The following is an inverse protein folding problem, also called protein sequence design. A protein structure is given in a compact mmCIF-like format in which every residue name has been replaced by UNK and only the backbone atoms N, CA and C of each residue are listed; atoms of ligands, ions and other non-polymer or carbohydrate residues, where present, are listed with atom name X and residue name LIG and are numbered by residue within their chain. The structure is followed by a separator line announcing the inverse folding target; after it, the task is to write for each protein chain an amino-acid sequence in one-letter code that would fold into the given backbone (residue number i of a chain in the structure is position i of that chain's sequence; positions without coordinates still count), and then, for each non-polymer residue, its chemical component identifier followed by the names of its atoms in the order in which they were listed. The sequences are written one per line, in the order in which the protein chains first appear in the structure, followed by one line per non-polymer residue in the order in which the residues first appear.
data_IF_509421028014
#
_entry.id   IF_509421028014
#
_cell.length_a   1.000
_cell.length_b   1.000
_cell.length_c   1.000
_cell.angle_alpha   90.00
_cell.angle_beta   90.00
_cell.angle_gamma   90.00
#
_symmetry.space_group_name_H-M   'P 1'
#
loop_
_entity.id
_entity.type
_entity.pdbx_description
1 polymer ?
#
# COMPACT_ATOMS: atom_id res chain seq x y z
N UNK A 1 -18.84 5.50 -37.70
CA UNK A 1 -17.68 5.99 -37.85
C UNK A 1 -17.24 4.30 -36.69
N UNK A 2 -16.45 3.76 -36.76
CA UNK A 2 -15.78 2.92 -35.77
C UNK A 2 -14.74 2.96 -34.57
N UNK A 3 -15.04 2.90 -33.65
CA UNK A 3 -13.83 2.80 -32.64
C UNK A 3 -13.14 2.27 -32.30
N UNK A 4 -11.69 2.93 -32.80
CA UNK A 4 -10.20 2.23 -32.69
C UNK A 4 -10.04 1.67 -31.32
N UNK A 5 -9.43 0.76 -30.56
CA UNK A 5 -9.12 0.81 -29.75
C UNK A 5 -7.71 1.40 -28.84
N UNK A 6 -6.64 0.56 -30.40
CA UNK A 6 -5.56 1.14 -30.59
C UNK A 6 -4.93 2.65 -30.76
N UNK A 7 -5.98 3.38 -31.00
CA UNK A 7 -6.18 4.96 -31.20
C UNK A 7 -6.37 5.62 -29.69
N UNK A 8 -6.89 4.98 -28.83
CA UNK A 8 -7.52 5.58 -27.92
C UNK A 8 -6.63 6.34 -26.70
N UNK A 9 -6.87 7.25 -26.58
CA UNK A 9 -5.50 8.07 -25.84
C UNK A 9 -5.80 7.45 -24.60
N UNK A 10 -7.05 7.25 -23.83
CA UNK A 10 -7.20 6.53 -22.51
C UNK A 10 -7.07 5.04 -22.51
N UNK A 11 -7.13 4.22 -23.89
CA UNK A 11 -6.89 3.14 -23.43
C UNK A 11 -5.54 2.75 -23.22
N UNK A 12 -4.40 3.51 -24.59
CA UNK A 12 -3.25 3.31 -24.47
C UNK A 12 -2.32 3.96 -23.08
N UNK A 13 -3.02 4.82 -22.41
CA UNK A 13 -2.65 5.33 -21.55
C UNK A 13 -2.81 4.34 -19.84
N UNK A 14 -4.13 4.13 -19.97
CA UNK A 14 -4.58 2.39 -18.93
C UNK A 14 -3.16 1.75 -19.34
N UNK A 15 -3.22 1.05 -20.59
CA UNK A 15 -2.11 0.16 -20.68
C UNK A 15 -1.08 0.37 -20.30
N UNK A 16 -0.55 1.51 -20.71
CA UNK A 16 1.22 2.15 -20.54
C UNK A 16 1.24 1.87 -18.83
N UNK A 17 0.27 2.58 -17.96
CA UNK A 17 0.29 2.39 -16.68
C UNK A 17 0.10 0.83 -15.95
N UNK A 18 -0.39 -0.04 -16.46
CA UNK A 18 -0.29 -1.25 -15.77
C UNK A 18 0.87 -1.98 -16.78
N UNK A 19 1.15 -1.91 -17.46
CA UNK A 19 2.59 -2.12 -17.76
C UNK A 19 4.08 -1.81 -17.11
N UNK A 20 3.90 -0.57 -16.44
CA UNK A 20 4.38 0.30 -15.69
C UNK A 20 4.42 -0.57 -14.51
N UNK A 21 3.40 -0.56 -13.90
CA UNK A 21 2.94 -0.77 -12.50
C UNK A 21 3.56 -2.34 -12.15
N UNK A 22 3.44 -3.32 -13.62
CA UNK A 22 3.96 -4.77 -13.18
C UNK A 22 5.87 -4.65 -13.62
N UNK A 23 6.41 -3.42 -14.32
CA UNK A 23 7.63 -3.51 -13.73
C UNK A 23 8.06 -3.19 -12.95
N UNK A 24 7.30 -2.31 -12.19
CA UNK A 24 8.02 -1.38 -10.69
C UNK A 24 7.77 -1.92 -9.79
N UNK A 25 6.66 -3.51 -10.09
CA UNK A 25 6.17 -4.39 -9.09
C UNK A 25 7.64 -5.34 -8.73
N UNK A 26 7.46 -6.15 -9.74
CA UNK A 26 8.65 -6.59 -9.94
C UNK A 26 10.09 -6.22 -9.08
N UNK A 27 10.70 -5.19 -9.69
CA UNK A 27 11.59 -4.34 -8.99
C UNK A 27 11.96 -4.22 -7.88
N UNK A 28 10.58 -3.92 -7.08
CA UNK A 28 10.46 -3.62 -5.67
C UNK A 28 9.80 -4.66 -4.74
N UNK A 29 9.76 -5.93 -5.26
CA UNK A 29 9.87 -7.42 -4.29
C UNK A 29 11.27 -7.29 -3.39
N UNK A 30 12.43 -7.19 -4.15
CA UNK A 30 13.60 -7.33 -3.46
C UNK A 30 13.83 -6.30 -2.21
N UNK A 31 13.18 -4.54 -2.25
CA UNK A 31 13.47 -3.80 -1.28
C UNK A 31 11.94 -4.39 -0.20
N UNK A 32 10.92 -5.13 -0.19
CA UNK A 32 9.80 -5.71 0.61
C UNK A 32 8.82 -4.43 0.58
N UNK A 33 8.50 -3.25 -0.46
CA UNK A 33 7.99 -2.48 -0.36
C UNK A 33 7.20 -2.31 -1.71
N UNK A 34 5.89 -2.12 -1.69
CA UNK A 34 4.84 -2.07 -2.91
C UNK A 34 4.86 -0.54 -3.36
N UNK A 35 4.38 -0.76 -4.86
CA UNK A 35 4.50 0.43 -5.63
C UNK A 35 3.60 2.15 -4.88
N UNK A 36 2.62 1.60 -4.41
CA UNK A 36 2.54 2.83 -3.73
C UNK A 36 2.69 3.47 -2.50
N UNK A 37 3.03 2.06 -1.64
CA UNK A 37 4.11 2.71 -0.15
C UNK A 37 5.27 3.41 -1.29
N UNK A 38 5.81 3.06 -2.24
CA UNK A 38 6.87 3.91 -2.57
C UNK A 38 6.39 5.28 -2.75
N UNK A 39 5.34 5.37 -3.70
CA UNK A 39 5.28 6.87 -4.08
C UNK A 39 5.22 7.50 -2.30
N UNK A 40 4.30 6.84 -1.67
CA UNK A 40 4.03 7.61 -0.66
C UNK A 40 5.35 7.82 0.54
N UNK A 41 6.49 7.02 0.50
CA UNK A 41 7.51 7.39 1.01
C UNK A 41 8.81 8.49 0.12
N UNK A 42 8.48 8.05 -1.48
CA UNK A 42 9.16 8.99 -2.07
C UNK A 42 8.52 10.49 -1.31
N UNK A 43 7.03 10.92 -2.08
CA UNK A 43 6.82 12.63 -0.98
C UNK A 43 6.70 12.21 0.23
N UNK A 44 7.80 11.83 1.02
CA UNK A 44 8.00 12.16 2.44
C UNK A 44 9.80 12.14 2.61
N UNK A 45 10.06 11.99 1.35
CA UNK A 45 12.04 11.63 1.48
C UNK A 45 12.81 13.69 1.44
N UNK A 46 11.83 14.36 0.85
CA UNK A 46 11.90 15.12 0.44
C UNK A 46 11.34 16.37 1.38
N UNK A 47 10.73 15.76 2.39
CA UNK A 47 9.65 16.82 3.28
C UNK A 47 9.45 16.05 4.70
N UNK A 48 9.73 16.65 5.66
CA UNK A 48 9.18 16.71 6.69
C UNK A 48 8.12 17.46 6.95
N UNK A 49 7.10 16.51 7.79
CA UNK A 49 5.51 16.79 8.39
C UNK A 49 4.68 17.25 7.67
N UNK A 50 4.97 16.54 5.84
CA UNK A 50 4.14 16.50 5.22
C UNK A 50 2.46 16.03 5.81
N UNK A 51 1.60 16.82 5.38
CA UNK A 51 -0.17 16.68 5.82
C UNK A 51 -0.61 15.54 5.05
N UNK A 52 -1.67 14.84 4.84
CA UNK A 52 -2.44 13.93 4.73
C UNK A 52 -3.23 14.64 3.26
N UNK A 53 -3.54 15.77 3.15
CA UNK A 53 -4.04 16.20 1.86
C UNK A 53 -2.78 16.75 1.14
N UNK A 54 -2.06 17.16 1.27
CA UNK A 54 -0.28 17.20 0.98
C UNK A 54 0.01 15.57 0.22
N UNK A 55 -0.38 14.81 0.91
CA UNK A 55 0.09 13.63 0.59
C UNK A 55 -0.98 12.71 -0.74
N UNK A 56 -1.74 12.91 -0.59
CA UNK A 56 -3.19 13.19 -1.56
C UNK A 56 -2.93 13.21 -3.07
N UNK A 57 -2.88 14.79 -2.79
CA UNK A 57 -2.47 15.52 -3.92
C UNK A 57 -0.92 14.95 -4.90
N UNK A 58 -0.20 14.90 -4.12
CA UNK A 58 1.16 14.34 -4.45
C UNK A 58 1.23 12.91 -4.89
N UNK A 59 0.46 11.87 -4.28
CA UNK A 59 0.48 10.45 -4.81
C UNK A 59 -0.96 9.92 -5.51
N UNK A 60 -1.75 11.06 -6.12
CA UNK A 60 -3.38 10.85 -6.74
C UNK A 60 -4.11 10.15 -5.84
N UNK A 61 -3.70 9.07 -4.41
CA UNK A 61 -4.35 8.34 -4.15
C UNK A 61 -5.74 8.94 -3.38
N UNK A 62 -7.17 8.54 -3.52
CA UNK A 62 -8.27 9.28 -2.62
C UNK A 62 -7.67 8.74 -1.39
N UNK A 63 -8.71 9.97 -0.26
CA UNK A 63 -8.32 10.07 0.51
C UNK A 63 -8.23 8.75 1.79
N UNK A 64 -9.33 8.02 1.60
CA UNK A 64 -10.02 6.77 2.25
C UNK A 64 -8.77 5.93 1.99
N UNK A 65 -7.97 5.38 0.99
CA UNK A 65 -7.34 4.46 0.77
C UNK A 65 -5.81 5.11 1.05
N UNK A 66 -5.42 6.41 1.48
CA UNK A 66 -4.25 7.14 1.68
C UNK A 66 -4.59 6.66 2.93
N UNK A 67 -5.22 7.22 4.27
CA UNK A 67 -5.48 7.11 5.15
C UNK A 67 -4.97 5.49 5.61
N UNK A 68 -5.74 4.58 5.03
CA UNK A 68 -5.43 3.36 5.78
C UNK A 68 -4.18 2.66 5.38
N UNK A 69 -3.26 2.91 4.08
CA UNK A 69 -2.55 2.87 3.55
C UNK A 69 -1.57 3.70 4.84
N UNK A 70 -1.57 4.88 5.29
CA UNK A 70 -0.60 5.45 6.02
C UNK A 70 -0.83 4.83 7.74
N UNK A 71 -2.10 4.20 7.91
CA UNK A 71 -2.40 3.73 8.74
C UNK A 71 -1.24 2.30 9.35
N UNK A 72 -1.38 1.47 8.04
CA UNK A 72 -0.59 0.39 8.20
C UNK A 72 0.99 0.96 7.69
N UNK A 73 1.20 1.74 7.07
CA UNK A 73 2.83 1.96 7.31
C UNK A 73 3.61 2.25 8.09
N UNK A 74 2.29 2.91 9.14
CA UNK A 74 3.07 3.19 10.56
C UNK A 74 2.72 2.32 11.45
N UNK A 75 1.78 1.07 11.35
CA UNK A 75 2.10 0.00 12.14
C UNK A 75 3.46 -0.71 11.48
N UNK A 76 3.55 -1.01 10.33
CA UNK A 76 5.00 -1.41 9.95
C UNK A 76 6.31 -0.35 10.61
N UNK A 77 6.21 0.74 10.87
CA UNK A 77 7.26 1.46 11.52
C UNK A 77 7.99 2.14 10.09
N UNK A 78 7.32 2.70 8.93
CA UNK A 78 7.97 2.82 8.04
C UNK A 78 7.62 4.82 7.84
N UNK A 79 6.40 4.81 8.81
CA UNK A 79 6.31 6.55 8.83
C UNK A 79 5.85 6.27 10.06
N UNK A 80 6.08 7.52 10.74
CA UNK A 80 5.42 8.14 12.01
C UNK A 80 3.98 9.28 11.52
N UNK A 81 3.44 9.76 12.37
CA UNK A 81 2.55 10.54 12.26
C UNK A 81 2.88 11.59 14.00
N UNK A 82 2.98 13.15 13.93
CA UNK A 82 2.84 13.53 14.77
C UNK A 82 2.43 14.64 14.97
N UNK A 83 1.45 15.17 15.79
CA UNK A 83 1.02 16.52 15.38
C UNK A 83 1.30 17.52 14.73
N UNK A 84 0.96 18.47 13.80
CA UNK A 84 1.62 19.30 12.87
C UNK A 84 1.76 20.70 14.02
N UNK A 85 3.26 20.75 14.15
CA UNK A 85 3.68 22.15 14.56
C UNK A 85 3.11 23.23 14.39
N UNK A 86 2.65 23.23 13.14
CA UNK A 86 2.13 24.40 12.84
C UNK A 86 0.38 24.50 12.20
N UNK A 87 0.00 23.37 12.84
CA UNK A 87 -1.34 23.68 12.95
C UNK A 87 -2.45 22.07 13.80
N UNK A 88 -2.32 22.59 14.66
CA UNK A 88 -2.75 21.27 15.91
C UNK A 88 -4.08 20.71 15.53
N UNK A 89 -4.71 20.65 14.31
CA UNK A 89 -6.17 20.06 13.55
C UNK A 89 -4.96 19.28 12.54
N UNK A 90 -4.33 19.50 12.27
CA UNK A 90 -3.57 18.81 11.07
C UNK A 90 -2.85 17.56 11.88
N UNK A 91 -2.94 16.42 11.51
CA UNK A 91 -1.88 15.49 11.45
C UNK A 91 -1.06 15.66 10.47
N UNK A 92 0.57 15.95 10.84
CA UNK A 92 1.71 15.85 9.86
C UNK A 92 2.35 14.31 9.96
N UNK A 93 2.75 13.92 8.89
CA UNK A 93 3.49 12.40 8.45
C UNK A 93 4.77 12.56 7.45
N UNK A 94 5.93 11.69 8.65
CA UNK A 94 7.19 11.86 8.25
C UNK A 94 7.80 10.90 8.33
N UNK A 95 9.03 10.16 7.70
CA UNK A 95 9.40 9.07 7.29
C UNK A 95 10.16 8.83 8.71
N UNK A 96 10.11 7.26 9.57
CA UNK A 96 11.18 7.20 10.12
C UNK A 96 12.55 6.42 9.56
N UNK A 97 13.36 6.15 10.17
CA UNK A 97 14.95 6.16 9.81
C UNK A 97 14.66 4.47 8.78
N UNK A 98 13.65 3.49 9.50
CA UNK A 98 13.66 2.11 8.72
C UNK A 98 12.43 2.50 7.29
N UNK A 99 11.76 3.49 7.46
CA UNK A 99 11.12 4.25 6.06
C UNK A 99 12.32 4.75 5.16
N UNK A 100 12.79 5.37 5.66
CA UNK A 100 14.52 5.96 4.94
C UNK A 100 15.15 5.00 4.34
N UNK A 101 15.31 4.19 4.96
CA UNK A 101 16.57 3.08 4.19
C UNK A 101 15.46 2.37 3.56
N UNK A 102 13.77 1.89 3.51
CA UNK A 102 13.09 1.21 3.01
C UNK A 102 13.41 1.64 1.41
N UNK A 103 12.91 3.33 1.68
CA UNK A 103 13.09 4.47 0.19
C UNK A 103 14.52 4.42 -0.44
N UNK A 104 15.78 4.41 0.14
CA UNK A 104 16.90 4.52 -0.38
C UNK A 104 17.15 2.90 -1.24
N UNK A 105 16.49 1.62 -0.34
CA UNK A 105 16.53 0.56 -0.96
C UNK A 105 16.03 0.59 -2.12
N UNK A 106 14.32 1.24 -2.53
CA UNK A 106 13.66 1.05 -3.55
C UNK A 106 14.22 1.96 -4.53
N UNK A 107 14.29 3.04 -4.23
CA UNK A 107 14.56 4.09 -5.38
C UNK A 107 15.34 3.63 -6.58
N UNK A 108 16.77 3.17 -6.23
CA UNK A 108 17.39 2.21 -7.53
C UNK A 108 16.88 1.73 -8.49
N UNK A 109 15.74 0.54 -7.66
CA UNK A 109 14.98 -0.27 -8.35
C UNK A 109 14.21 0.22 -8.87
N UNK A 110 13.42 1.09 -8.71
CA UNK A 110 12.57 2.01 -9.01
C UNK A 110 12.65 2.82 -10.33
N UNK A 111 13.73 3.37 -10.14
CA UNK A 111 14.82 4.17 -11.16
C UNK A 111 14.88 3.51 -12.63
N UNK A 112 15.38 1.97 -12.53
CA UNK A 112 16.21 1.06 -13.18
C UNK A 112 14.94 0.67 -13.87
N UNK A 113 13.64 0.57 -13.73
CA UNK A 113 12.17 0.00 -13.75
C UNK A 113 11.74 1.09 -14.97
N UNK A 114 11.93 1.98 -14.06
CA UNK A 114 11.23 3.19 -15.28
C UNK A 114 12.27 3.58 -16.86
N UNK A 115 13.72 3.48 -16.00
CA UNK A 115 14.71 3.58 -17.52
C UNK A 115 14.88 2.49 -18.59
N UNK A 116 14.45 1.75 -17.57
CA UNK A 116 14.45 -0.17 -19.19
C UNK A 116 12.81 0.34 -19.46
N UNK A 117 11.75 0.60 -18.71
CA UNK A 117 10.71 0.65 -19.96
C UNK A 117 10.99 2.08 -20.90
N UNK A 118 11.35 3.44 -20.87
CA UNK A 118 11.28 4.43 -21.36
C UNK A 118 12.40 4.37 -22.21
N UNK A 119 13.38 3.43 -21.68
CA UNK A 119 14.40 3.40 -22.88
C UNK A 119 14.19 2.70 -24.35
N UNK A 120 12.79 2.07 -24.63
CA UNK A 120 12.16 1.99 -25.70
C UNK A 120 12.13 3.23 -26.56
N UNK A 121 11.98 4.16 -25.98
CA UNK A 121 11.82 5.54 -26.40
C UNK A 121 13.19 6.00 -26.91
N UNK A 122 12.94 7.15 -28.09
CA UNK A 122 14.00 8.13 -28.40
C UNK A 122 13.62 9.29 -27.27
N UNK A 123 15.03 10.29 -26.95
CA UNK A 123 14.77 10.79 -26.03
C UNK A 123 13.82 11.99 -25.98
N UNK A 124 13.70 12.69 -26.97
CA UNK A 124 12.77 13.80 -27.50
C UNK A 124 11.13 13.16 -27.29
N UNK A 125 11.15 11.97 -27.17
CA UNK A 125 9.53 11.28 -27.18
C UNK A 125 9.37 10.75 -25.71
N UNK A 126 10.51 10.53 -25.30
CA UNK A 126 10.14 10.45 -23.70
C UNK A 126 10.04 12.15 -23.04
N UNK A 127 10.68 12.91 -23.33
CA UNK A 127 10.27 14.28 -22.88
C UNK A 127 9.07 15.06 -23.32
N UNK A 128 8.59 14.77 -24.51
CA UNK A 128 7.18 15.12 -24.78
C UNK A 128 6.32 14.31 -24.62
N UNK A 129 6.45 12.97 -23.90
CA UNK A 129 5.12 11.90 -23.25
C UNK A 129 5.13 12.98 -21.78
N UNK A 130 6.56 12.88 -21.29
CA UNK A 130 6.59 13.57 -19.75
C UNK A 130 5.68 15.32 -19.99
N UNK A 131 5.54 15.74 -21.03
CA UNK A 131 5.11 17.06 -20.72
C UNK A 131 4.03 17.23 -20.96
N UNK A 132 3.44 16.28 -22.06
CA UNK A 132 1.72 15.98 -22.48
C UNK A 132 1.20 15.47 -21.16
N UNK A 133 1.61 14.41 -20.50
CA UNK A 133 1.18 13.60 -18.86
C UNK A 133 1.20 15.33 -18.06
N UNK A 134 2.06 15.92 -17.65
CA UNK A 134 2.22 16.91 -16.52
C UNK A 134 1.25 17.78 -17.24
N UNK A 135 0.83 18.39 -17.97
CA UNK A 135 -0.41 19.38 -19.18
C UNK A 135 -1.73 18.98 -18.81
N UNK A 136 -1.38 17.34 -18.59
CA UNK A 136 -2.66 16.75 -18.17
C UNK A 136 -3.10 16.51 -17.04
N UNK A 137 -2.76 16.17 -16.24
CA UNK A 137 -2.39 16.64 -14.93
C UNK A 137 -2.66 17.61 -14.24
N UNK A 138 -2.25 19.06 -14.08
CA UNK A 138 -1.80 19.82 -13.78
C UNK A 138 -3.69 20.85 -14.41
N UNK A 139 -4.46 20.44 -15.88
CA UNK A 139 -5.45 20.92 -16.17
C UNK A 139 -6.53 20.24 -15.61
N UNK A 140 -6.36 18.84 -15.08
CA UNK A 140 -7.54 18.30 -14.65
C UNK A 140 -7.11 18.21 -13.28
N UNK A 141 -6.23 18.76 -12.63
CA UNK A 141 -6.39 19.49 -11.02
C UNK A 141 -6.97 21.09 -10.94
N UNK A 142 -7.05 21.63 -12.06
CA UNK A 142 -7.28 22.96 -12.18
C UNK A 142 -9.14 23.10 -12.00
N UNK A 143 -9.31 21.95 -13.18
CA UNK A 143 -10.41 21.85 -13.41
C UNK A 143 -11.24 21.26 -12.17
N UNK A 144 -10.81 20.23 -11.24
CA UNK A 144 -11.31 19.43 -10.20
C UNK A 144 -11.04 20.40 -8.57
N UNK A 145 -10.39 21.49 -8.81
CA UNK A 145 -9.92 22.58 -8.13
C UNK A 145 -11.25 23.70 -8.08
N UNK A 146 -11.67 23.91 -9.17
CA UNK A 146 -13.21 24.81 -9.40
C UNK A 146 -14.51 24.15 -8.23
N UNK A 147 -14.76 25.15 -7.95
CA UNK A 147 -15.54 24.31 -6.48
C UNK A 147 -16.76 23.74 -7.08
N UNK A 148 -16.50 22.32 -6.98
CA UNK A 148 -17.79 21.31 -6.50
C UNK A 148 -18.21 21.43 -5.30
N UNK A 149 -19.43 22.16 -5.65
CA UNK A 149 -20.35 22.25 -4.63
C UNK A 149 -20.42 21.10 -3.40
N UNK A 150 -20.71 21.45 -2.57
CA UNK A 150 -20.08 20.23 -1.72
C UNK A 150 -20.93 19.34 -1.75
N UNK A 151 -20.87 17.63 -1.89
CA UNK A 151 -21.68 16.65 -1.98
C UNK A 151 -22.54 16.34 -0.58
N UNK A 152 -23.49 16.60 -0.95
CA UNK A 152 -24.50 16.59 0.28
C UNK A 152 -23.85 15.25 1.17
N UNK A 153 -24.37 15.47 2.58
CA UNK A 153 -24.35 14.43 3.43
C UNK A 153 -25.00 12.88 2.73
N UNK A 154 -23.99 11.84 2.58
CA UNK A 154 -25.24 10.78 2.01
C UNK A 154 -25.54 10.24 3.04
N UNK A 155 -26.97 10.30 3.34
CA UNK A 155 -28.18 9.79 4.08
C UNK A 155 -27.70 8.47 5.08
N UNK A 156 -27.74 8.57 6.28
CA UNK A 156 -27.67 7.28 6.69
C UNK A 156 -28.32 5.97 6.57
N UNK A 157 -27.48 5.22 6.03
CA UNK A 157 -27.89 3.67 5.45
C UNK A 157 -28.82 3.16 6.88
N UNK A 158 -29.58 3.03 6.43
CA UNK A 158 -31.12 2.31 7.14
C UNK A 158 -30.22 0.82 7.56
N UNK A 159 -30.47 1.13 8.58
CA UNK A 159 -29.88 -0.68 9.61
C UNK A 159 -31.06 -1.87 9.25
N UNK A 160 -29.86 -2.49 8.78
CA UNK A 160 -30.45 -4.13 8.37
C UNK A 160 -30.61 -4.95 9.54
N UNK A 161 -31.96 -5.66 10.07
CA UNK A 161 -32.41 -5.78 11.20
C UNK A 161 -31.65 -7.62 10.88
N UNK A 162 -31.43 -7.78 12.44
CA UNK A 162 -31.18 -8.92 12.39
C UNK A 162 -31.48 -10.13 12.28
N UNK A 163 -31.05 -11.26 11.86
CA UNK A 163 -31.49 -12.84 11.45
C UNK A 163 -31.66 -13.27 12.88
N UNK A 164 -32.77 -14.04 12.66
CA UNK A 164 -32.99 -14.56 13.83
C UNK A 164 -32.17 -15.59 14.57
N UNK A 165 -32.01 -15.86 16.36
CA UNK A 165 -31.56 -16.66 17.15
C UNK A 165 -32.58 -17.44 17.17
N UNK A 166 -31.74 -18.94 16.74
CA UNK A 166 -32.77 -20.27 17.11
C UNK A 166 -33.00 -20.43 18.93
N UNK A 167 -34.48 -20.36 18.76
CA UNK A 167 -35.39 -20.98 20.15
C UNK A 167 -34.20 -20.95 21.58
N UNK A 168 -34.55 -20.50 22.54
CA UNK A 168 -34.30 -20.92 23.97
C UNK A 168 -35.89 -21.06 24.47
N UNK A 169 -35.91 -22.55 25.45
CA UNK A 169 -37.19 -22.77 25.74
C UNK A 169 -37.02 -22.21 27.41
N UNK A 170 -38.31 -22.22 27.99
CA UNK A 170 -38.26 -21.50 29.16
C UNK A 170 -38.01 -21.54 30.22
N UNK A 171 -37.40 -20.44 31.33
CA UNK A 171 -36.58 -21.26 32.81
C UNK A 171 -37.96 -21.16 33.41
N UNK A 172 -37.49 -22.34 34.78
CA UNK A 172 -38.07 -22.67 35.37
C UNK A 172 -36.63 -22.98 37.21
N UNK A 173 -37.07 -22.43 38.07
CA UNK A 173 -35.42 -22.44 39.34
C UNK A 173 -36.15 -23.86 39.65
N UNK A 174 -35.25 -24.52 40.55
CA UNK A 174 -34.80 -25.13 41.70
C UNK A 174 -33.53 -25.70 42.30
N UNK A 175 -33.14 -24.84 43.20
CA UNK A 175 -31.69 -25.52 44.16
C UNK A 175 -30.79 -26.31 44.45
N UNK A 176 -29.94 -26.45 44.64
CA UNK A 176 -28.62 -26.84 44.64
C UNK A 176 -28.04 -28.42 44.70
N UNK A 177 -27.32 -29.51 44.55
CA UNK A 177 -26.59 -30.26 44.81
C UNK A 177 -25.36 -30.82 44.19
N UNK A 178 -24.40 -30.91 44.89
CA UNK A 178 -23.15 -31.91 45.40
C UNK A 178 -22.31 -32.34 44.26
N UNK A 179 -21.46 -31.88 44.11
CA UNK A 179 -20.14 -33.84 44.20
C UNK A 179 -19.49 -34.27 43.13
N UNK A 180 -18.50 -33.44 43.06
CA UNK A 180 -17.13 -34.57 42.89
C UNK A 180 -16.19 -34.79 41.42
N UNK A 181 -15.15 -34.63 41.72
CA UNK A 181 -14.29 -35.57 40.67
C UNK A 181 -14.21 -35.86 39.78
N UNK A 182 -13.29 -36.16 38.43
CA UNK A 182 -11.86 -36.53 39.04
C UNK A 182 -10.96 -35.68 38.00
N UNK A 183 -9.56 -35.64 37.54
CA UNK A 183 -8.24 -36.28 36.72
C UNK A 183 -8.65 -37.68 35.52
N UNK A 184 -8.52 -36.90 34.54
CA UNK A 184 -7.07 -37.33 33.86
C UNK A 184 -6.30 -36.89 32.57
N UNK A 185 -5.40 -35.94 32.96
CA UNK A 185 -4.05 -36.42 31.99
C UNK A 185 -4.05 -37.11 31.41
N UNK A 186 -3.39 -37.07 30.19
CA UNK A 186 -2.10 -37.42 29.65
C UNK A 186 -2.27 -37.00 27.82
N UNK A 187 -0.96 -36.07 27.81
CA UNK A 187 0.66 -35.74 27.48
C UNK A 187 1.39 -36.44 26.92
N UNK A 188 1.74 -35.88 25.83
CA UNK A 188 3.04 -35.93 24.89
C UNK A 188 2.71 -36.39 23.54
N UNK A 189 3.70 -35.48 22.95
CA UNK A 189 5.18 -34.67 22.62
C UNK A 189 5.10 -35.21 20.84
N UNK A 190 5.91 -33.46 20.61
CA UNK A 190 6.17 -33.51 19.15
C UNK A 190 7.88 -34.28 18.30
N UNK A 191 7.82 -34.21 17.41
CA UNK A 191 8.97 -35.01 16.78
C UNK A 191 9.58 -33.55 15.93
N UNK A 192 10.85 -33.39 16.29
CA UNK A 192 11.50 -32.26 15.45
C UNK A 192 13.03 -32.94 14.18
N UNK A 193 12.88 -32.72 13.78
CA UNK A 193 15.15 -32.64 13.48
C UNK A 193 15.69 -33.80 12.84
N UNK A 194 15.85 -33.79 11.64
CA UNK A 194 17.26 -33.51 11.02
C UNK A 194 18.32 -32.67 10.27
N UNK A 195 19.54 -32.29 10.62
CA UNK A 195 20.33 -31.80 9.85
C UNK A 195 20.86 -32.93 8.98
N UNK A 196 21.63 -31.93 7.99
CA UNK A 196 23.06 -31.43 7.62
C UNK A 196 23.95 -33.07 6.78
N UNK A 197 24.90 -32.88 5.83
CA UNK A 197 25.99 -32.48 5.85
C UNK A 197 26.65 -32.02 4.66
N UNK A 198 27.84 -31.14 4.94
CA UNK A 198 28.72 -30.68 3.99
C UNK A 198 28.99 -31.34 2.67
N UNK A 199 30.03 -31.02 1.56
CA UNK A 199 30.53 -31.16 0.70
C UNK A 199 31.21 -29.82 0.26
N UNK A 200 32.83 -30.13 0.25
CA UNK A 200 34.08 -29.26 0.32
C UNK A 200 35.02 -29.91 -0.32
N UNK A 201 35.62 -29.49 -1.87
CA UNK A 201 36.55 -29.70 -2.64
C UNK A 201 36.90 -29.27 -3.62
N UNK A 202 37.44 -28.85 -4.88
CA UNK A 202 38.65 -28.89 -4.63
C UNK A 202 40.01 -27.64 -5.51
N UNK A 203 41.08 -27.40 -5.03
CA UNK A 203 41.90 -26.37 -6.19
C UNK A 203 42.82 -27.10 -6.88
N UNK A 204 43.26 -26.54 -7.95
CA UNK A 204 44.72 -26.63 -8.89
C UNK A 204 44.18 -25.98 -10.23
N UNK A 205 45.40 -25.23 -10.62
CA UNK A 205 46.65 -24.49 -11.29
C UNK A 205 47.17 -25.88 -12.53
N UNK A 206 47.83 -24.56 -13.73
CA UNK A 206 48.56 -25.36 -14.20
C UNK A 206 47.49 -25.36 -15.54
N UNK A 207 47.57 -24.76 -16.49
CA UNK A 207 48.92 -24.57 -17.36
C UNK A 207 48.42 -23.85 -18.65
#
# INVERSE_FOLDING_TARGET
MSFNLNASPSHLQHRAQQIAANHSAAALKSAGVTLRQFSVLAALSGNEGVSQSDLVNATGIDRSTLADMVARMETAGLIKRADSKTDARAKSVSLTAKGKKAYDKALPAVTKADDALFSTLAKAKQDALLQGLTGLVDDAEKKEAAPVAPKAPKAPKAAKAPKAAKAAAPKAKKAPAKKKAAKAEVKKAPVAVKKAPVAKKAAAKKK
#
